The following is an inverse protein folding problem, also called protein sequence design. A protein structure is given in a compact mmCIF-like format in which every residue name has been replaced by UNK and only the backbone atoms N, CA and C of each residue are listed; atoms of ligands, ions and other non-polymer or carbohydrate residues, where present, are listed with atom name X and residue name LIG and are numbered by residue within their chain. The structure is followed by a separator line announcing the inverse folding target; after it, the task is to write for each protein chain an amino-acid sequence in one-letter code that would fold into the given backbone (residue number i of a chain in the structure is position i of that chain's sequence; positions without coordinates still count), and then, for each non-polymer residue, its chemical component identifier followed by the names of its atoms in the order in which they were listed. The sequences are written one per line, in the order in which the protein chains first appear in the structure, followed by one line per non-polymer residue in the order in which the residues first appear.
data_IF_690453638149
#
_entry.id   IF_690453638149
#
_cell.length_a   1.000
_cell.length_b   1.000
_cell.length_c   1.000
_cell.angle_alpha   90.00
_cell.angle_beta   90.00
_cell.angle_gamma   90.00
#
_symmetry.space_group_name_H-M   'P 1'
#
loop_
_entity.id
_entity.type
_entity.pdbx_description
1 polymer ?
#
# COMPACT_ATOMS: atom_id res chain seq x y z
N UNK A 1 65.97 40.46 30.38
CA UNK A 1 65.07 40.91 29.69
C UNK A 1 63.98 40.04 29.71
N UNK A 2 63.07 39.69 30.24
CA UNK A 2 61.77 39.25 30.21
C UNK A 2 60.37 39.62 29.61
N UNK A 3 60.43 39.58 28.25
CA UNK A 3 59.27 40.31 27.50
C UNK A 3 57.59 39.52 28.59
N UNK A 4 57.21 39.95 29.11
CA UNK A 4 55.53 39.73 29.64
C UNK A 4 54.87 39.76 28.42
N UNK A 5 53.91 38.97 27.69
CA UNK A 5 53.07 39.11 27.02
C UNK A 5 51.97 39.25 27.68
N UNK A 6 51.18 40.80 27.73
CA UNK A 6 49.88 40.75 28.34
C UNK A 6 49.25 40.01 27.09
N UNK A 7 48.52 38.82 28.05
CA UNK A 7 46.96 38.28 27.25
C UNK A 7 45.91 39.51 27.60
N UNK A 8 45.50 39.78 26.23
CA UNK A 8 44.05 41.12 26.28
C UNK A 8 43.22 39.91 26.70
N UNK A 9 42.32 39.72 27.77
CA UNK A 9 41.52 39.35 27.68
C UNK A 9 40.04 40.37 27.92
N UNK A 10 39.76 39.96 26.45
CA UNK A 10 38.64 40.51 25.75
C UNK A 10 37.43 39.97 26.20
N UNK A 11 37.08 40.09 27.28
CA UNK A 11 35.84 39.13 27.23
C UNK A 11 34.45 39.78 26.44
N UNK A 12 33.90 38.63 25.79
CA UNK A 12 32.60 39.04 25.28
C UNK A 12 31.74 39.74 26.20
N UNK A 13 31.32 41.33 25.72
CA UNK A 13 30.35 41.90 26.50
C UNK A 13 28.53 40.64 26.54
N UNK A 14 28.74 40.85 27.47
CA UNK A 14 27.16 39.44 28.20
C UNK A 14 26.14 40.07 27.06
N UNK A 15 26.17 41.64 26.43
CA UNK A 15 25.03 41.84 25.32
C UNK A 15 25.63 41.54 24.36
N UNK A 16 26.32 41.50 23.63
CA UNK A 16 26.73 40.63 22.38
C UNK A 16 26.71 38.97 22.39
N UNK A 17 26.56 38.00 23.62
CA UNK A 17 26.43 36.94 24.40
C UNK A 17 25.24 36.66 24.00
N UNK A 18 23.82 37.52 24.31
CA UNK A 18 22.78 37.42 24.79
C UNK A 18 22.36 37.58 22.90
N UNK A 19 22.58 38.38 22.73
CA UNK A 19 22.18 38.75 21.22
C UNK A 19 22.92 37.41 20.09
N UNK A 20 23.63 37.01 20.12
CA UNK A 20 24.06 36.30 19.76
C UNK A 20 23.40 34.91 19.83
N UNK A 21 23.32 34.66 20.76
CA UNK A 21 21.76 33.46 21.52
C UNK A 21 20.55 33.59 21.11
N UNK A 22 20.25 34.59 21.31
CA UNK A 22 18.71 35.05 20.47
C UNK A 22 18.96 34.82 18.51
N UNK A 23 19.99 35.28 18.06
CA UNK A 23 20.05 34.84 16.88
C UNK A 23 19.88 33.46 16.16
N UNK A 24 20.95 32.68 17.47
CA UNK A 24 20.67 31.45 17.10
C UNK A 24 19.06 30.13 17.14
N UNK A 25 18.79 30.99 18.22
CA UNK A 25 17.40 30.39 18.66
C UNK A 25 16.03 30.49 17.43
N UNK A 26 16.27 31.51 17.34
CA UNK A 26 15.39 32.17 15.87
C UNK A 26 15.70 31.24 14.75
N UNK A 27 17.08 31.49 14.33
CA UNK A 27 17.56 30.76 13.05
C UNK A 27 17.24 29.11 13.13
N UNK A 28 16.92 28.43 14.64
CA UNK A 28 17.01 27.32 14.66
C UNK A 28 15.35 27.12 14.41
N UNK A 29 14.77 28.01 14.91
CA UNK A 29 13.07 27.92 14.99
C UNK A 29 12.27 27.85 13.58
N UNK A 30 12.93 29.04 12.72
CA UNK A 30 12.98 29.34 11.73
C UNK A 30 13.47 27.89 10.71
N UNK A 31 14.20 27.60 10.58
CA UNK A 31 14.68 25.83 10.13
C UNK A 31 13.38 24.80 10.30
N UNK A 32 13.67 24.60 11.81
CA UNK A 32 12.74 23.75 12.58
C UNK A 32 10.92 23.58 11.88
N UNK A 33 10.58 25.21 11.83
CA UNK A 33 9.38 25.55 11.58
C UNK A 33 8.90 25.63 9.95
N UNK A 34 9.90 25.78 9.76
CA UNK A 34 10.00 25.13 7.36
C UNK A 34 9.63 23.80 7.14
N UNK A 35 10.43 23.23 8.11
CA UNK A 35 10.65 21.34 8.26
C UNK A 35 9.32 21.14 8.24
N UNK A 36 8.27 21.99 9.66
CA UNK A 36 7.44 20.94 9.80
C UNK A 36 6.30 21.33 9.10
N UNK A 37 6.19 22.62 8.67
CA UNK A 37 5.16 23.38 7.59
C UNK A 37 5.03 23.10 5.97
N UNK A 38 6.46 22.19 5.56
CA UNK A 38 6.39 21.54 4.70
C UNK A 38 6.63 19.85 4.24
N UNK A 39 6.05 19.60 6.00
CA UNK A 39 5.68 17.86 5.65
C UNK A 39 3.98 18.43 5.24
N UNK A 40 3.58 17.80 4.15
CA UNK A 40 2.66 17.42 3.48
C UNK A 40 1.97 16.24 4.47
N UNK A 41 1.33 16.25 5.03
CA UNK A 41 0.35 15.14 5.24
C UNK A 41 -0.10 14.45 4.17
N UNK A 42 -0.04 13.57 4.24
CA UNK A 42 -1.37 12.76 3.11
C UNK A 42 -2.71 12.83 3.72
N UNK A 43 -3.65 14.45 2.70
CA UNK A 43 -4.56 14.60 3.26
C UNK A 43 -5.63 13.21 3.16
N UNK A 44 -5.52 12.12 2.70
CA UNK A 44 -6.28 11.27 2.52
C UNK A 44 -5.48 10.24 3.24
N UNK A 45 -5.89 9.33 4.37
CA UNK A 45 -5.71 8.05 4.92
C UNK A 45 -6.09 6.93 3.59
N UNK A 46 -4.66 6.19 3.77
CA UNK A 46 -5.36 4.81 2.83
C UNK A 46 -6.85 4.35 3.29
N UNK A 47 -7.71 4.20 2.17
CA UNK A 47 -8.85 3.57 2.40
C UNK A 47 -8.73 2.46 3.53
N UNK A 48 -9.39 2.39 4.07
CA UNK A 48 -9.26 0.95 5.11
C UNK A 48 -10.03 0.39 4.97
N UNK A 49 -9.81 -0.63 3.99
CA UNK A 49 -10.31 -1.93 3.79
C UNK A 49 -10.50 -3.30 4.43
N UNK A 50 -11.49 -4.02 4.85
CA UNK A 50 -11.30 -5.12 5.73
C UNK A 50 -11.96 -6.55 4.46
N UNK A 51 -10.86 -7.29 4.25
CA UNK A 51 -11.40 -8.42 3.40
C UNK A 51 -11.11 -9.35 3.95
N UNK A 52 -11.74 -10.82 3.25
CA UNK A 52 -11.40 -11.98 3.85
C UNK A 52 -11.07 -12.81 2.54
N UNK A 53 -10.20 -13.79 2.76
CA UNK A 53 -9.69 -14.72 1.27
C UNK A 53 -9.93 -15.79 2.00
N UNK A 54 -10.91 -16.81 0.87
CA UNK A 54 -11.31 -18.07 0.38
C UNK A 54 -10.51 -18.57 -0.38
N UNK A 55 -9.67 -20.07 -0.43
CA UNK A 55 -9.20 -20.66 -1.88
C UNK A 55 -10.17 -21.87 -1.91
N UNK A 56 -10.45 -21.95 -2.65
CA UNK A 56 -11.39 -23.37 -3.16
C UNK A 56 -10.43 -24.37 -4.53
N UNK A 57 -10.18 -25.06 -3.44
CA UNK A 57 -8.81 -26.19 -4.00
C UNK A 57 -9.59 -26.97 -4.98
N UNK A 58 -10.63 -27.35 -4.80
CA UNK A 58 -11.72 -28.32 -5.49
C UNK A 58 -12.44 -27.71 -6.79
N UNK A 59 -12.19 -26.24 -6.36
CA UNK A 59 -13.04 -25.81 -8.12
C UNK A 59 -14.27 -25.94 -7.68
N UNK A 60 -14.80 -26.36 -6.26
CA UNK A 60 -16.51 -26.61 -6.47
C UNK A 60 -17.23 -24.98 -6.41
N UNK A 61 -18.34 -25.38 -7.23
CA UNK A 61 -19.52 -24.43 -7.70
C UNK A 61 -18.60 -23.08 -8.67
N UNK A 62 -17.41 -23.40 -9.34
CA UNK A 62 -16.76 -22.76 -10.29
C UNK A 62 -17.30 -23.81 -11.94
N UNK A 63 -17.19 -23.02 -12.63
CA UNK A 63 -16.73 -23.54 -14.20
C UNK A 63 -15.74 -24.46 -14.80
N UNK A 64 -15.94 -25.75 -15.08
CA UNK A 64 -15.09 -26.75 -15.24
C UNK A 64 -13.83 -26.99 -14.08
N UNK A 65 -14.61 -26.81 -12.49
CA UNK A 65 -14.16 -27.26 -11.16
C UNK A 65 -12.69 -26.68 -11.40
N UNK A 66 -12.33 -25.54 -12.12
CA UNK A 66 -11.39 -24.85 -12.19
C UNK A 66 -11.32 -23.80 -10.20
N UNK A 67 -9.76 -24.37 -9.81
CA UNK A 67 -9.98 -23.49 -8.31
C UNK A 67 -9.34 -22.13 -8.55
N UNK A 68 -10.28 -21.38 -7.56
CA UNK A 68 -10.20 -20.25 -7.47
C UNK A 68 -10.03 -19.58 -5.94
N UNK A 69 -9.59 -18.10 -6.20
CA UNK A 69 -9.68 -17.64 -4.98
C UNK A 69 -10.86 -16.55 -4.91
N UNK A 70 -11.51 -16.46 -3.98
CA UNK A 70 -12.39 -15.29 -3.86
C UNK A 70 -12.01 -14.51 -2.11
N UNK A 71 -11.81 -12.97 -3.02
CA UNK A 71 -11.51 -11.92 -2.06
C UNK A 71 -12.64 -11.39 -1.69
N UNK A 72 -13.29 -11.77 -0.42
CA UNK A 72 -14.32 -10.81 0.09
C UNK A 72 -14.68 -9.64 0.89
N UNK A 73 -14.78 -8.52 0.29
CA UNK A 73 -14.94 -7.89 1.29
C UNK A 73 -15.66 -7.99 2.69
N UNK A 74 -15.18 -7.69 3.65
CA UNK A 74 -16.16 -7.67 4.99
C UNK A 74 -16.32 -6.13 5.75
N UNK A 75 -15.60 -5.20 5.28
CA UNK A 75 -15.75 -3.78 5.46
C UNK A 75 -14.48 -2.39 4.73
N UNK A 76 -15.45 -1.69 4.72
CA UNK A 76 -15.15 -0.67 3.49
C UNK A 76 -16.14 -0.41 2.52
N UNK A 77 -16.05 0.35 1.82
CA UNK A 77 -17.11 0.43 0.08
C UNK A 77 -15.60 0.69 -1.02
N UNK A 78 -16.15 -0.16 -1.82
CA UNK A 78 -14.95 0.81 -3.19
C UNK A 78 -15.89 0.94 -4.21
N UNK A 79 -15.81 2.16 -4.94
CA UNK A 79 -16.65 2.81 -6.19
C UNK A 79 -15.93 2.18 -7.29
N UNK A 80 -17.26 1.95 -8.57
CA UNK A 80 -16.88 1.24 -9.60
C UNK A 80 -15.71 2.31 -10.51
N UNK A 81 -15.07 2.25 -10.81
CA UNK A 81 -13.70 3.10 -11.46
C UNK A 81 -12.22 3.71 -10.52
N UNK A 82 -12.29 3.21 -9.35
CA UNK A 82 -11.64 3.46 -8.48
C UNK A 82 -10.18 2.72 -8.86
N UNK A 83 -8.93 3.02 -8.95
CA UNK A 83 -7.44 2.47 -9.20
C UNK A 83 -7.53 1.34 -8.24
N UNK A 84 -8.41 -0.03 -8.98
CA UNK A 84 -7.86 -1.04 -7.63
C UNK A 84 -7.48 -1.96 -8.83
N UNK A 85 -6.17 -2.91 -8.89
CA UNK A 85 -5.94 -3.76 -9.54
C UNK A 85 -5.74 -5.35 -8.98
N UNK A 86 -6.03 -6.19 -9.26
CA UNK A 86 -5.33 -7.71 -8.58
C UNK A 86 -4.29 -7.71 -9.43
N UNK A 87 -3.19 -7.91 -9.14
CA UNK A 87 -1.52 -8.20 -9.59
C UNK A 87 -1.48 -9.69 -9.24
N UNK A 88 -0.92 -10.79 -10.11
CA UNK A 88 0.02 -12.28 -10.08
C UNK A 88 1.07 -12.18 -9.25
N UNK A 89 1.90 -12.92 -8.85
CA UNK A 89 3.14 -13.65 -8.91
C UNK A 89 3.97 -12.99 -10.03
N UNK A 90 4.00 -13.36 -10.74
CA UNK A 90 4.23 -12.52 -12.49
C UNK A 90 4.42 -11.21 -12.53
N UNK A 91 3.34 -10.22 -12.20
CA UNK A 91 3.36 -9.02 -12.58
C UNK A 91 2.03 -8.54 -13.65
N UNK A 92 1.39 -9.95 -14.11
CA UNK A 92 0.09 -9.53 -14.67
C UNK A 92 -0.82 -8.88 -14.00
N UNK A 93 -1.86 -7.93 -14.69
CA UNK A 93 -2.87 -7.30 -14.15
C UNK A 93 -3.73 -7.40 -14.58
N UNK A 94 -5.09 -7.24 -13.81
CA UNK A 94 -6.36 -6.79 -14.31
C UNK A 94 -7.29 -6.23 -13.27
N UNK A 95 -7.84 -5.53 -13.67
CA UNK A 95 -8.60 -4.37 -13.17
C UNK A 95 -10.27 -5.11 -12.54
N UNK A 96 -9.94 -4.84 -11.19
CA UNK A 96 -10.37 -5.21 -10.13
C UNK A 96 -11.97 -5.59 -10.38
N UNK A 97 -12.54 -4.78 -11.29
CA UNK A 97 -13.74 -4.69 -11.19
C UNK A 97 -13.77 -5.77 -12.83
N UNK A 98 -13.07 -6.39 -13.41
CA UNK A 98 -13.64 -7.53 -14.23
C UNK A 98 -13.67 -8.68 -13.52
N UNK A 99 -13.50 -9.00 -12.45
CA UNK A 99 -13.13 -9.99 -11.78
C UNK A 99 -14.49 -10.01 -10.52
N UNK A 100 -15.02 -9.29 -10.44
CA UNK A 100 -16.38 -8.47 -9.77
C UNK A 100 -17.45 -9.44 -9.99
N UNK A 101 -18.18 -9.71 -8.93
CA UNK A 101 -19.72 -11.06 -9.09
C UNK A 101 -20.29 -9.57 -8.98
N UNK A 102 -20.73 -8.57 -8.84
CA UNK A 102 -21.72 -7.70 -8.88
C UNK A 102 -21.65 -6.41 -9.21
N UNK A 103 -22.39 -6.07 -10.23
CA UNK A 103 -22.65 -4.80 -10.78
C UNK A 103 -22.92 -3.42 -10.25
N UNK A 104 -21.70 -2.83 -9.85
CA UNK A 104 -22.25 -1.31 -8.32
C UNK A 104 -21.04 -1.22 -8.18
N UNK A 105 -21.16 -0.38 -6.42
CA UNK A 105 -19.58 -0.13 -5.30
C UNK A 105 -19.73 -1.84 -5.10
N UNK A 106 -18.47 -2.20 -4.44
CA UNK A 106 -18.23 -3.15 -3.78
C UNK A 106 -18.40 -2.76 -2.34
N UNK A 107 -19.63 -3.76 -1.40
CA UNK A 107 -19.43 -3.49 -0.09
C UNK A 107 -19.44 -4.74 0.87
N UNK A 108 -19.67 -4.87 1.95
CA UNK A 108 -19.81 -6.17 2.77
C UNK A 108 -20.44 -7.17 2.16
N UNK A 109 -19.78 -8.15 1.92
CA UNK A 109 -20.30 -9.72 1.50
C UNK A 109 -20.20 -9.98 0.01
N UNK A 110 -19.75 -8.38 -0.93
CA UNK A 110 -19.22 -8.86 -2.24
C UNK A 110 -17.66 -9.27 -2.04
N UNK A 111 -17.59 -9.98 -3.25
CA UNK A 111 -16.45 -10.45 -3.43
C UNK A 111 -15.99 -10.53 -4.72
N UNK A 112 -14.36 -10.44 -5.33
CA UNK A 112 -13.94 -10.66 -6.61
C UNK A 112 -13.39 -12.13 -6.18
N UNK A 113 -13.65 -12.85 -7.47
CA UNK A 113 -13.51 -13.99 -8.00
C UNK A 113 -12.46 -14.27 -9.20
N UNK A 114 -11.12 -15.12 -8.36
CA UNK A 114 -10.40 -14.88 -9.10
C UNK A 114 -9.81 -16.15 -9.65
N UNK A 115 -9.74 -16.90 -10.87
CA UNK A 115 -9.12 -18.37 -11.16
C UNK A 115 -8.17 -18.11 -12.47
N UNK A 116 -8.26 -16.64 -12.93
CA UNK A 116 -7.36 -17.25 -14.19
C UNK A 116 -8.30 -17.17 -15.66
N UNK A 117 -9.41 -17.54 -15.41
CA UNK A 117 -9.83 -17.61 -17.04
C UNK A 117 -11.09 -16.42 -16.95
N UNK A 118 -11.19 -16.55 -18.50
CA UNK A 118 -12.50 -15.78 -19.14
C UNK A 118 -12.05 -13.78 -18.57
N UNK A 119 -12.45 -13.59 -18.01
CA UNK A 119 -12.39 -11.56 -17.67
C UNK A 119 -11.03 -11.35 -16.90
N UNK A 120 -10.43 -12.45 -16.24
CA UNK A 120 -9.01 -12.53 -15.55
C UNK A 120 -7.85 -13.16 -16.03
N UNK A 121 -8.62 -13.36 -17.79
CA UNK A 121 -7.40 -14.93 -18.33
C UNK A 121 -6.17 -13.94 -18.48
N UNK A 122 -5.69 -12.57 -17.95
CA UNK A 122 -4.74 -12.11 -17.90
C UNK A 122 -3.67 -12.40 -16.72
N UNK A 123 -4.06 -13.33 -15.51
CA UNK A 123 -3.64 -13.58 -14.90
C UNK A 123 -3.20 -14.73 -14.76
N UNK A 124 -2.57 -15.82 -14.00
CA UNK A 124 -2.18 -16.91 -13.57
C UNK A 124 -3.48 -17.94 -13.29
N UNK A 125 -3.35 -18.85 -13.28
CA UNK A 125 -4.44 -19.64 -13.01
C UNK A 125 -4.31 -19.68 -11.19
N UNK A 126 -5.59 -20.27 -10.75
CA UNK A 126 -5.07 -20.05 -9.04
C UNK A 126 -4.67 -21.42 -8.47
N UNK A 127 -3.40 -21.85 -8.38
CA UNK A 127 -2.24 -22.64 -8.46
C UNK A 127 -1.29 -22.57 -6.77
N UNK A 128 -1.23 -23.44 -7.02
CA UNK A 128 -0.07 -23.56 -5.36
C UNK A 128 0.99 -23.29 -5.64
N UNK A 129 1.83 -21.59 -4.62
CA UNK A 129 2.52 -21.40 -4.86
C UNK A 129 2.12 -19.99 -5.86
N UNK A 130 1.07 -19.81 -6.39
CA UNK A 130 0.32 -18.52 -7.03
C UNK A 130 0.35 -17.25 -6.12
N UNK A 131 0.67 -15.95 -6.19
CA UNK A 131 0.28 -14.98 -4.89
C UNK A 131 -0.58 -13.82 -6.00
N UNK A 132 -1.64 -13.60 -5.28
CA UNK A 132 -2.37 -12.74 -5.89
C UNK A 132 -2.47 -11.02 -4.45
N UNK A 133 -2.19 -10.44 -5.23
CA UNK A 133 -2.38 -8.67 -4.83
C UNK A 133 -3.24 -7.82 -5.28
N UNK A 134 -4.14 -7.24 -4.31
CA UNK A 134 -4.44 -6.29 -4.48
C UNK A 134 -3.96 -4.40 -4.09
N UNK A 135 -4.19 -3.87 -5.39
CA UNK A 135 -3.29 -3.07 -5.27
C UNK A 135 -4.02 -1.57 -5.42
N UNK A 136 -4.29 -0.39 -4.89
CA UNK A 136 -4.58 0.67 -5.03
C UNK A 136 -3.26 1.65 -5.88
N UNK A 137 -3.60 1.66 -6.85
CA UNK A 137 -3.06 2.76 -7.80
C UNK A 137 -3.97 4.32 -8.07
N UNK A 138 -3.11 4.81 -7.21
CA UNK A 138 -3.97 6.16 -7.46
C UNK A 138 -3.41 7.02 -8.26
N UNK A 139 -3.63 7.92 -9.59
CA UNK A 139 -3.32 8.27 -10.71
C UNK A 139 -2.07 9.36 -10.44
N UNK A 140 -2.00 9.90 -9.00
CA UNK A 140 -0.32 10.88 -8.84
C UNK A 140 -0.35 10.27 -7.53
N UNK A 141 -0.14 8.97 -7.12
CA UNK A 141 0.74 8.50 -5.69
C UNK A 141 1.29 7.57 -5.68
N UNK A 142 1.62 7.23 -4.56
CA UNK A 142 2.33 5.77 -4.66
C UNK A 142 1.57 4.52 -4.49
N UNK A 143 1.84 3.07 -4.81
CA UNK A 143 1.01 2.09 -5.05
C UNK A 143 0.75 1.77 -3.90
N UNK A 144 -0.07 0.99 -2.88
CA UNK A 144 -0.41 0.48 -1.68
C UNK A 144 -0.86 -0.65 -2.09
N UNK A 145 -0.12 -1.82 -1.63
CA UNK A 145 -0.94 -3.16 -1.28
C UNK A 145 -1.71 -3.10 -0.13
N UNK A 146 -3.14 -3.73 -0.37
CA UNK A 146 -4.18 -3.89 0.06
C UNK A 146 -4.30 -4.39 0.44
N UNK A 147 -4.49 -6.21 -0.08
CA UNK A 147 -3.86 -7.90 -0.23
C UNK A 147 -3.19 -8.54 -0.37
N UNK A 148 -2.80 -9.53 0.10
CA UNK A 148 -1.73 -10.57 -0.22
C UNK A 148 -2.16 -11.52 0.20
N UNK A 149 -2.14 -12.27 -1.19
CA UNK A 149 -2.65 -13.65 -1.28
C UNK A 149 -1.82 -14.92 -1.63
N UNK A 150 -1.45 -15.81 -0.68
CA UNK A 150 -0.38 -17.26 -1.42
C UNK A 150 -0.95 -18.39 -1.17
N UNK A 151 -0.92 -19.26 -2.52
CA UNK A 151 -1.58 -19.95 -2.31
C UNK A 151 -1.03 -21.41 -1.62
N UNK A 152 -1.03 -21.57 -0.69
CA UNK A 152 -0.05 -23.33 0.08
C UNK A 152 -0.82 -24.06 0.16
N UNK A 153 -1.93 -24.61 -0.98
CA UNK A 153 -2.28 -25.72 -0.78
C UNK A 153 -2.33 -26.01 -2.64
N UNK A 154 -2.28 -27.33 -2.76
CA UNK A 154 -2.28 -28.45 -3.93
C UNK A 154 -3.96 -27.75 -4.40
N UNK A 155 -4.50 -27.51 -5.43
CA UNK A 155 -5.48 -28.20 -6.60
C UNK A 155 -5.82 -29.41 -6.12
N UNK A 156 -7.21 -29.46 -5.99
CA UNK A 156 -8.02 -30.64 -5.94
C UNK A 156 -8.98 -31.21 -6.55
N UNK A 157 -9.29 -32.55 -6.83
CA UNK A 157 -10.37 -33.02 -7.75
C UNK A 157 -10.02 -32.70 -9.41
N UNK A 158 -10.70 -32.89 -10.24
CA UNK A 158 -10.60 -32.39 -11.63
C UNK A 158 -9.85 -31.16 -11.79
N UNK A 159 -9.85 -30.25 -11.12
CA UNK A 159 -9.22 -29.05 -11.29
C UNK A 159 -7.94 -29.10 -11.87
N UNK A 160 -7.18 -30.36 -11.31
CA UNK A 160 -5.87 -30.61 -11.30
C UNK A 160 -5.27 -30.42 -12.72
N UNK A 161 -6.04 -30.33 -13.47
CA UNK A 161 -5.68 -30.16 -15.27
C UNK A 161 -5.24 -28.70 -15.51
N UNK A 162 -5.44 -27.88 -14.74
CA UNK A 162 -5.46 -26.28 -15.16
C UNK A 162 -4.08 -26.07 -14.55
N UNK A 163 -3.67 -26.43 -13.41
CA UNK A 163 -2.45 -26.07 -12.59
C UNK A 163 -1.23 -27.67 -13.46
#
# INVERSE_FOLDING_TARGET
MTRRFRRSDRGISPVVGTALFLAIVVALVAVFGGLLLGIELPNDPPPQYRHQTAYVADGAGNTDDRPYVNLTLTGGRIEPGEDFYIVDGDGNTVRWDAVWTTSGPLTAGDYAHIDGFGSDSALNPACEGEVYRMVHRPGDGDSTVLVDVEITRPATGPATVHC
#
